data_IF_541021320387
#
_entry.id   IF_541021320387
#
_cell.length_a   1.000
_cell.length_b   1.000
_cell.length_c   1.000
_cell.angle_alpha   90.00
_cell.angle_beta   90.00
_cell.angle_gamma   90.00
#
_symmetry.space_group_name_H-M   'P 1'
#
loop_
_entity.id
_entity.type
_entity.pdbx_description
1 polymer ?
#
# COMPACT_ATOMS: atom_id res chain seq x y z
N UNK A 1 39.79 47.25 -38.98
CA UNK A 1 40.12 47.76 -37.50
C UNK A 1 39.29 47.74 -36.95
N UNK A 2 38.51 46.40 -36.21
CA UNK A 2 39.30 46.38 -34.91
C UNK A 2 38.33 46.84 -33.75
N UNK A 3 37.39 46.65 -32.97
CA UNK A 3 36.74 45.41 -32.62
C UNK A 3 35.34 45.40 -31.40
N UNK A 4 34.80 44.71 -31.51
CA UNK A 4 33.53 44.98 -30.82
C UNK A 4 33.37 44.72 -29.57
N UNK A 5 32.42 45.49 -28.34
CA UNK A 5 32.58 45.01 -27.06
C UNK A 5 30.85 44.49 -26.43
N UNK A 6 31.89 43.20 -26.52
CA UNK A 6 31.03 41.90 -25.48
C UNK A 6 29.81 41.96 -24.77
N UNK A 7 29.57 40.78 -24.77
CA UNK A 7 28.22 40.37 -24.19
C UNK A 7 28.34 39.74 -22.92
N UNK A 8 27.79 40.81 -21.93
CA UNK A 8 27.33 40.29 -20.53
C UNK A 8 26.63 39.18 -20.52
N UNK A 9 27.42 38.43 -20.07
CA UNK A 9 26.91 36.40 -19.83
C UNK A 9 25.71 36.75 -18.68
N UNK A 10 24.08 36.57 -18.72
CA UNK A 10 23.65 35.95 -17.86
C UNK A 10 23.81 34.22 -17.99
N UNK A 11 24.63 33.86 -17.22
CA UNK A 11 25.25 32.24 -17.28
C UNK A 11 24.26 32.09 -15.48
N UNK A 12 23.29 31.04 -16.05
CA UNK A 12 21.98 30.70 -15.46
C UNK A 12 22.41 30.24 -13.57
N UNK A 13 21.95 30.46 -12.81
CA UNK A 13 21.97 29.90 -11.51
C UNK A 13 20.91 28.32 -12.23
N UNK A 14 21.17 27.55 -12.13
CA UNK A 14 20.61 26.58 -12.77
C UNK A 14 19.76 26.41 -10.78
N UNK A 15 18.44 26.29 -11.27
CA UNK A 15 17.78 26.33 -9.97
C UNK A 15 17.54 24.09 -9.80
N UNK A 16 18.67 24.64 -8.77
CA UNK A 16 19.24 23.21 -7.90
C UNK A 16 17.10 23.26 -7.27
N UNK A 17 16.76 22.36 -7.75
CA UNK A 17 15.40 22.06 -7.70
C UNK A 17 15.51 21.26 -6.35
N UNK A 18 15.10 21.89 -4.93
CA UNK A 18 14.34 21.62 -3.48
C UNK A 18 14.31 20.02 -3.63
N UNK A 19 15.60 19.31 -3.46
CA UNK A 19 15.81 17.82 -3.40
C UNK A 19 15.36 17.53 -1.05
N UNK A 20 14.64 18.70 -1.04
CA UNK A 20 13.89 18.22 0.15
C UNK A 20 11.93 17.74 0.08
N UNK A 21 12.23 16.56 -0.42
CA UNK A 21 10.84 15.91 -0.87
C UNK A 21 10.61 15.51 0.40
N UNK A 22 9.13 16.26 0.97
CA UNK A 22 8.67 15.63 1.91
C UNK A 22 8.56 14.06 2.36
N UNK A 23 9.83 13.82 3.54
CA UNK A 23 10.07 12.57 3.79
C UNK A 23 8.87 11.73 4.17
N UNK A 24 7.48 12.40 4.94
CA UNK A 24 6.38 11.50 4.68
C UNK A 24 5.70 11.25 3.36
N UNK A 25 6.00 11.68 2.57
CA UNK A 25 5.37 11.11 0.88
C UNK A 25 6.24 10.23 0.40
N UNK A 26 6.96 9.35 0.95
CA UNK A 26 7.58 7.84 0.48
C UNK A 26 6.58 7.00 0.18
N UNK A 27 5.49 7.10 0.67
CA UNK A 27 3.92 6.43 -0.14
C UNK A 27 4.03 6.35 -1.75
N UNK A 28 4.42 7.37 -2.13
CA UNK A 28 3.98 7.62 -3.47
C UNK A 28 5.33 7.96 -4.24
N UNK A 29 6.54 8.67 -3.65
CA UNK A 29 7.51 9.12 -4.22
C UNK A 29 8.56 8.14 -4.30
N UNK A 30 8.36 6.55 -3.59
CA UNK A 30 9.00 5.62 -3.43
C UNK A 30 8.75 4.05 -3.89
N UNK A 31 7.38 4.23 -3.16
CA UNK A 31 6.89 2.96 -2.76
C UNK A 31 6.07 2.35 -3.85
N UNK A 32 5.41 3.53 -4.35
CA UNK A 32 4.39 3.34 -5.50
C UNK A 32 5.13 3.66 -6.59
N UNK A 33 6.20 4.25 -6.79
CA UNK A 33 6.79 4.84 -7.71
C UNK A 33 7.67 3.48 -8.62
N UNK A 34 7.47 3.37 -9.85
CA UNK A 34 7.84 2.59 -11.02
C UNK A 34 8.85 3.09 -12.53
N UNK A 35 10.18 2.60 -12.08
CA UNK A 35 10.63 2.89 -13.29
C UNK A 35 10.13 2.15 -14.59
N UNK A 36 9.65 3.56 -15.69
CA UNK A 36 9.17 2.51 -16.34
C UNK A 36 10.20 1.94 -17.42
N UNK A 37 10.09 0.90 -18.45
CA UNK A 37 11.47 0.21 -19.21
C UNK A 37 11.40 0.03 -20.44
N UNK A 38 9.80 -0.39 -20.91
CA UNK A 38 9.48 -0.25 -22.21
C UNK A 38 7.95 0.47 -22.15
N UNK A 39 7.24 0.46 -23.41
CA UNK A 39 5.66 0.36 -23.49
C UNK A 39 4.72 -0.90 -22.53
N UNK A 40 4.10 -0.41 -21.49
CA UNK A 40 3.48 -0.89 -21.01
C UNK A 40 4.24 -2.13 -20.18
N UNK A 41 5.69 -1.78 -19.94
CA UNK A 41 6.51 -2.85 -19.22
C UNK A 41 7.03 -1.47 -18.27
N UNK A 42 6.55 -2.06 -16.63
CA UNK A 42 7.15 -1.38 -15.65
C UNK A 42 7.84 -1.71 -14.68
N UNK A 43 9.27 -1.80 -13.57
CA UNK A 43 9.81 -2.46 -12.95
C UNK A 43 9.90 -1.33 -11.42
N UNK A 44 8.83 -2.03 -10.27
CA UNK A 44 8.74 -1.77 -9.15
C UNK A 44 10.23 -2.30 -8.55
N UNK A 45 10.43 -1.27 -7.82
CA UNK A 45 12.04 -1.46 -6.98
C UNK A 45 10.89 -0.78 -5.24
N UNK A 46 11.46 -2.31 -4.35
CA UNK A 46 11.06 -2.40 -2.79
C UNK A 46 12.18 -1.61 -1.89
N UNK A 47 11.99 -0.75 -1.81
CA UNK A 47 12.51 -0.23 -0.17
C UNK A 47 12.16 -0.47 0.27
N UNK A 48 11.27 -1.37 1.10
CA UNK A 48 10.61 -2.06 2.37
C UNK A 48 10.65 -3.35 2.34
N UNK A 49 11.03 -4.40 3.20
CA UNK A 49 11.04 -5.78 4.05
C UNK A 49 10.61 -5.78 4.41
N UNK A 50 9.72 -6.09 4.77
CA UNK A 50 8.59 -6.52 6.06
C UNK A 50 9.74 -7.67 6.68
N UNK A 51 9.62 -7.80 7.98
CA UNK A 51 10.14 -9.25 8.74
C UNK A 51 9.63 -10.59 8.62
N UNK A 52 9.09 -10.60 7.50
CA UNK A 52 8.72 -11.52 7.15
C UNK A 52 9.54 -12.17 5.90
N UNK A 53 10.52 -11.77 5.39
CA UNK A 53 11.22 -11.65 4.36
C UNK A 53 10.04 -12.17 3.10
N UNK A 54 9.07 -11.80 2.95
CA UNK A 54 8.01 -11.60 1.61
C UNK A 54 7.80 -10.44 1.33
N UNK A 55 7.36 -9.98 -0.28
CA UNK A 55 6.62 -9.11 -0.66
C UNK A 55 5.40 -8.44 0.15
N UNK A 56 5.22 -7.66 0.66
CA UNK A 56 3.32 -7.29 1.02
C UNK A 56 2.47 -7.27 -0.38
N UNK A 57 1.48 -7.92 -0.02
CA UNK A 57 0.49 -8.16 -1.39
C UNK A 57 0.06 -6.38 -1.45
N UNK A 58 -0.08 -5.66 -0.43
CA UNK A 58 -0.84 -4.36 -1.00
C UNK A 58 0.21 -3.78 -1.76
N UNK A 59 1.74 -3.99 -1.45
CA UNK A 59 2.54 -3.28 -2.53
C UNK A 59 2.46 -3.65 -4.21
N UNK A 60 2.43 -4.61 -4.07
CA UNK A 60 2.56 -5.39 -5.31
C UNK A 60 1.32 -5.21 -6.09
N UNK A 61 0.08 -4.96 -5.30
CA UNK A 61 -1.20 -4.64 -5.71
C UNK A 61 -1.56 -3.26 -5.87
N UNK A 62 -0.90 -2.25 -5.48
CA UNK A 62 -1.14 -0.96 -5.27
C UNK A 62 -0.08 -0.42 -6.87
N UNK A 63 1.21 -1.27 -7.04
CA UNK A 63 2.17 -0.82 -8.16
C UNK A 63 1.24 -1.47 -9.68
N UNK A 64 0.64 -2.33 -9.14
CA UNK A 64 0.03 -3.22 -10.24
C UNK A 64 -1.10 -2.27 -10.65
N UNK A 65 -1.69 -1.29 -10.02
CA UNK A 65 -2.88 -0.77 -10.31
C UNK A 65 -1.88 0.57 -10.82
N UNK A 66 -0.77 1.46 -10.56
CA UNK A 66 -0.35 2.05 -10.82
C UNK A 66 0.43 2.10 -12.30
N UNK A 67 1.11 0.72 -12.86
CA UNK A 67 1.52 0.47 -14.03
C UNK A 67 0.45 0.37 -14.92
N UNK A 68 -1.32 -0.16 -14.42
CA UNK A 68 -2.99 -0.02 -14.99
C UNK A 68 -2.87 1.47 -15.64
N UNK A 69 -2.81 2.22 -14.21
CA UNK A 69 -3.62 3.67 -14.74
C UNK A 69 -2.33 4.53 -15.54
N UNK A 70 -1.06 4.48 -15.59
CA UNK A 70 -0.12 4.70 -16.67
C UNK A 70 -0.71 4.61 -18.10
N UNK A 71 -1.68 3.26 -18.34
CA UNK A 71 -1.38 3.15 -19.65
C UNK A 71 -2.75 3.22 -20.06
N UNK A 72 -3.80 4.19 -19.43
CA UNK A 72 -5.09 4.58 -20.07
C UNK A 72 -4.67 6.50 -19.67
N UNK A 73 -5.86 6.55 -20.81
CA UNK A 73 -6.14 8.13 -20.53
C UNK A 73 -5.97 8.77 -18.92
N UNK A 74 -6.38 9.82 -19.17
CA UNK A 74 -6.20 10.84 -17.60
C UNK A 74 -7.98 11.22 -17.13
N UNK A 75 -8.89 10.86 -18.12
CA UNK A 75 -10.35 11.22 -18.17
C UNK A 75 -10.86 9.72 -17.87
N UNK A 76 -10.21 8.60 -17.49
CA UNK A 76 -10.67 7.46 -17.06
C UNK A 76 -9.83 7.11 -15.79
N UNK A 77 -10.83 6.84 -14.61
CA UNK A 77 -10.90 6.57 -13.40
C UNK A 77 -10.90 5.39 -12.89
N UNK A 78 -10.01 4.06 -12.19
CA UNK A 78 -10.11 2.80 -11.64
C UNK A 78 -11.63 2.89 -10.88
N UNK A 79 -12.69 1.75 -11.15
CA UNK A 79 -13.57 1.67 -10.78
C UNK A 79 -13.58 0.32 -10.44
N UNK A 80 -13.10 -0.56 -10.39
CA UNK A 80 -13.00 -1.92 -10.18
C UNK A 80 -11.35 -2.69 -10.06
N UNK A 81 -10.96 -3.51 -9.34
CA UNK A 81 -9.75 -4.36 -9.43
C UNK A 81 -9.90 -6.03 -8.65
N UNK A 82 -9.33 -7.01 -9.74
CA UNK A 82 -9.57 -8.21 -9.28
C UNK A 82 -8.06 -8.66 -9.67
N UNK A 83 -8.00 -9.74 -8.55
CA UNK A 83 -6.48 -10.33 -8.39
C UNK A 83 -6.19 -11.34 -7.90
N UNK A 84 -4.97 -11.82 -7.84
CA UNK A 84 -4.55 -12.87 -7.57
C UNK A 84 -3.18 -13.51 -7.06
N UNK A 85 -2.83 -13.70 -6.14
CA UNK A 85 -1.37 -13.82 -5.35
C UNK A 85 -1.26 -15.59 -5.55
N UNK A 86 -0.61 -15.32 -6.49
CA UNK A 86 0.19 -16.85 -7.16
C UNK A 86 0.81 -17.13 -6.60
N UNK A 87 2.46 -16.54 -6.31
CA UNK A 87 3.23 -17.02 -5.82
C UNK A 87 4.09 -15.97 -4.65
N UNK A 88 4.53 -16.44 -3.76
CA UNK A 88 5.58 -15.14 -2.79
C UNK A 88 6.53 -14.75 -3.67
N UNK A 89 6.89 -13.39 -3.16
CA UNK A 89 7.79 -12.56 -3.78
C UNK A 89 8.99 -12.21 -3.23
N UNK A 90 10.07 -12.54 -3.62
CA UNK A 90 11.53 -12.68 -3.46
C UNK A 90 11.73 -10.82 -2.86
N UNK A 91 11.73 -10.12 -1.94
CA UNK A 91 12.21 -8.97 -1.90
C UNK A 91 13.71 -8.48 -2.08
N UNK A 92 14.60 -9.22 -2.08
CA UNK A 92 15.83 -8.93 -2.89
C UNK A 92 15.71 -8.83 -4.55
N UNK A 93 14.53 -8.96 -4.87
CA UNK A 93 14.21 -9.00 -6.59
C UNK A 93 13.57 -8.21 -7.09
N UNK A 94 14.11 -7.40 -7.99
CA UNK A 94 12.51 -6.10 -8.64
C UNK A 94 11.32 -6.82 -9.25
N UNK A 95 10.76 -6.47 -9.28
CA UNK A 95 9.04 -6.75 -9.83
C UNK A 95 8.86 -6.19 -10.88
N UNK A 96 9.14 -6.75 -12.28
CA UNK A 96 8.35 -6.41 -13.55
C UNK A 96 6.38 -6.62 -13.61
N UNK A 97 6.40 -5.78 -13.75
CA UNK A 97 4.86 -5.63 -14.30
C UNK A 97 4.81 -5.08 -15.88
N UNK A 98 3.91 -5.93 -16.00
CA UNK A 98 3.54 -6.42 -17.53
C UNK A 98 1.87 -5.89 -17.96
N UNK A 99 1.39 -4.76 -18.48
CA UNK A 99 0.89 -4.66 -18.47
C UNK A 99 -0.37 -4.84 -20.32
N UNK A 100 -1.43 -5.71 -19.77
CA UNK A 100 -1.87 -5.59 -21.08
C UNK A 100 -3.30 -4.76 -21.50
N UNK A 101 -3.80 -4.34 -22.75
CA UNK A 101 -4.45 -3.29 -23.01
C UNK A 101 -5.65 -4.22 -23.19
N UNK A 102 -6.57 -5.26 -22.34
CA UNK A 102 -7.28 -5.70 -22.74
C UNK A 102 -8.79 -5.45 -23.81
N UNK A 103 -9.06 -3.99 -23.30
CA UNK A 103 -9.98 -3.31 -23.98
C UNK A 103 -9.69 -1.71 -23.64
N UNK A 104 -9.94 -0.84 -24.79
CA UNK A 104 -9.84 0.29 -24.98
C UNK A 104 -10.90 0.79 -25.82
N UNK A 105 -12.54 1.17 -24.60
CA UNK A 105 -13.32 1.88 -25.53
C UNK A 105 -14.03 3.07 -25.00
N UNK A 106 -15.18 3.43 -25.74
CA UNK A 106 -14.92 5.02 -25.40
C UNK A 106 -15.57 5.23 -23.95
N UNK A 107 -16.35 4.65 -22.75
CA UNK A 107 -16.48 4.91 -21.76
C UNK A 107 -15.77 3.67 -20.60
N UNK A 108 -15.43 2.92 -21.12
CA UNK A 108 -14.41 2.04 -20.60
C UNK A 108 -13.25 1.26 -21.01
N UNK A 109 -11.95 1.44 -20.06
CA UNK A 109 -10.88 0.87 -20.47
C UNK A 109 -10.68 -0.41 -19.26
N UNK A 110 -9.93 -1.81 -20.00
CA UNK A 110 -9.74 -2.80 -18.70
C UNK A 110 -8.06 -2.81 -19.52
N UNK A 111 -7.48 -3.19 -18.03
CA UNK A 111 -6.31 -3.28 -18.28
C UNK A 111 -5.78 -4.90 -17.25
N UNK A 112 -5.16 -5.63 -17.55
CA UNK A 112 -4.77 -6.97 -17.41
C UNK A 112 -3.38 -6.45 -16.84
N UNK A 113 -2.80 -7.20 -15.58
CA UNK A 113 -1.30 -7.24 -15.11
C UNK A 113 -0.51 -8.25 -14.53
N UNK A 114 0.40 -8.27 -15.34
CA UNK A 114 1.16 -9.45 -14.56
C UNK A 114 2.09 -8.91 -13.86
N UNK A 115 2.25 -9.42 -12.47
CA UNK A 115 3.58 -9.41 -12.07
C UNK A 115 4.78 -10.43 -11.85
N UNK A 116 5.71 -10.41 -11.87
CA UNK A 116 7.02 -11.35 -13.00
C UNK A 116 8.30 -10.58 -12.17
N UNK A 117 8.43 -12.34 -10.94
CA UNK A 117 10.02 -12.45 -10.80
C UNK A 117 10.50 -13.81 -11.12
N UNK A 118 11.60 -13.73 -11.78
CA UNK A 118 12.36 -15.00 -12.39
C UNK A 118 11.97 -15.63 -13.40
N UNK A 119 11.10 -14.81 -14.08
CA UNK A 119 10.39 -15.24 -15.17
C UNK A 119 8.98 -15.74 -14.49
N UNK A 120 8.24 -15.72 -13.85
CA UNK A 120 7.53 -16.42 -13.28
C UNK A 120 6.24 -15.22 -12.61
N UNK A 121 5.49 -15.86 -13.17
CA UNK A 121 4.04 -15.01 -12.58
C UNK A 121 4.19 -14.97 -10.59
N UNK A 122 4.17 -13.49 -10.01
CA UNK A 122 4.01 -13.41 -8.61
C UNK A 122 2.12 -13.15 -8.43
N UNK A 123 1.71 -12.75 -9.12
CA UNK A 123 0.80 -11.74 -9.07
C UNK A 123 0.36 -11.25 -10.32
N UNK A 124 -1.39 -11.43 -10.45
CA UNK A 124 -2.19 -11.30 -11.58
C UNK A 124 -3.11 -10.56 -11.12
N UNK A 125 -3.56 -9.04 -11.81
CA UNK A 125 -4.69 -8.28 -11.75
C UNK A 125 -5.43 -8.14 -13.21
N UNK A 126 -7.04 -7.89 -13.03
CA UNK A 126 -7.58 -7.17 -14.06
C UNK A 126 -7.79 -5.73 -13.07
N UNK A 127 -7.85 -4.69 -13.87
CA UNK A 127 -8.52 -3.31 -13.36
C UNK A 127 -9.28 -2.70 -14.27
N UNK A 128 -10.66 -2.14 -14.00
CA UNK A 128 -11.37 -1.56 -14.80
C UNK A 128 -11.74 -0.65 -14.96
N UNK A 129 -11.41 0.47 -15.69
CA UNK A 129 -11.42 2.08 -15.39
C UNK A 129 -12.53 2.44 -16.36
N UNK A 130 -13.32 3.77 -15.51
CA UNK A 130 -14.49 4.45 -16.94
C UNK A 130 -14.11 5.86 -16.50
N UNK A 131 -14.66 6.31 -17.77
CA UNK A 131 -15.28 8.02 -17.44
C UNK A 131 -16.17 8.21 -16.33
N UNK A 132 -15.75 9.88 -15.96
CA UNK A 132 -16.27 9.76 -15.33
C UNK A 132 -17.67 10.56 -15.20
N UNK A 133 -18.86 9.97 -14.95
CA UNK A 133 -20.18 10.54 -15.80
C UNK A 133 -21.56 10.55 -14.81
N UNK A 134 -22.18 11.66 -14.96
CA UNK A 134 -23.44 11.97 -14.23
C UNK A 134 -24.36 10.93 -13.87
N UNK A 135 -24.45 10.40 -12.59
CA UNK A 135 -25.44 9.21 -12.71
C UNK A 135 -26.89 9.95 -11.55
N UNK A 136 -28.09 9.93 -11.88
CA UNK A 136 -28.68 10.15 -11.51
C UNK A 136 -29.34 9.38 -9.94
N UNK A 137 -28.56 8.05 -10.00
CA UNK A 137 -28.81 7.19 -8.42
C UNK A 137 -27.77 7.96 -8.09
N UNK A 138 -27.61 7.95 -6.83
CA UNK A 138 -26.61 7.85 -5.15
C UNK A 138 -27.12 7.41 -4.18
N UNK A 139 -26.90 5.93 -3.54
CA UNK A 139 -26.84 5.94 -2.49
C UNK A 139 -25.72 4.80 -2.02
N UNK A 140 -25.87 4.66 -0.35
CA UNK A 140 -24.73 4.16 0.13
C UNK A 140 -25.32 4.02 1.49
N UNK A 141 -24.27 2.69 2.40
CA UNK A 141 -24.82 2.49 3.49
C UNK A 141 -24.45 3.77 4.46
N UNK A 142 -24.95 3.23 5.73
CA UNK A 142 -24.79 4.66 6.75
C UNK A 142 -23.38 3.95 7.41
N UNK A 143 -22.33 5.42 7.39
CA UNK A 143 -21.12 4.95 8.13
C UNK A 143 -21.54 4.37 9.21
N UNK A 144 -20.60 3.45 9.72
CA UNK A 144 -21.06 2.84 11.35
C UNK A 144 -20.74 3.95 12.51
N UNK A 145 -21.15 3.81 13.57
CA UNK A 145 -20.91 4.84 15.27
C UNK A 145 -19.61 4.17 15.41
N UNK A 146 -18.35 4.98 15.40
CA UNK A 146 -16.75 5.04 15.94
C UNK A 146 -16.27 6.34 16.46
N UNK A 147 -15.64 5.90 17.67
CA UNK A 147 -14.55 7.04 17.68
C UNK A 147 -14.32 8.00 16.98
N UNK A 148 -14.05 9.07 16.89
CA UNK A 148 -12.83 9.92 15.66
C UNK A 148 -11.08 9.39 16.12
N UNK A 149 -10.76 9.54 14.97
CA UNK A 149 -9.16 9.19 15.06
C UNK A 149 -8.34 9.35 15.97
N UNK A 150 -8.99 11.01 16.37
CA UNK A 150 -8.45 11.72 17.61
C UNK A 150 -8.36 11.45 18.65
N UNK A 151 -9.13 10.65 18.65
CA UNK A 151 -9.53 10.05 20.48
C UNK A 151 -9.38 8.86 20.23
N UNK A 152 -8.15 8.50 19.26
CA UNK A 152 -7.12 6.75 19.33
C UNK A 152 -6.16 7.06 19.26
N UNK A 153 -5.87 6.21 20.29
CA UNK A 153 -4.06 6.19 19.87
C UNK A 153 -3.66 5.74 19.14
N UNK A 154 -2.34 6.44 18.46
CA UNK A 154 -1.23 6.27 17.42
C UNK A 154 -1.11 4.72 17.70
N UNK A 155 -0.26 4.08 17.03
CA UNK A 155 0.15 3.01 16.59
C UNK A 155 1.53 2.75 17.76
N UNK A 156 2.54 4.25 17.72
CA UNK A 156 3.30 4.08 18.53
C UNK A 156 2.87 4.12 20.57
N UNK A 157 2.10 4.99 20.81
CA UNK A 157 1.29 5.18 21.80
C UNK A 157 0.77 3.36 21.90
N UNK A 158 0.24 2.77 21.01
CA UNK A 158 -0.39 1.70 21.32
C UNK A 158 0.33 0.50 21.76
N UNK A 159 1.86 0.79 20.69
CA UNK A 159 3.15 -0.38 21.16
C UNK A 159 3.78 -0.39 22.77
N UNK A 160 4.24 1.23 22.87
CA UNK A 160 4.24 1.61 24.41
C UNK A 160 3.37 0.86 25.51
N UNK A 161 2.20 1.51 25.51
CA UNK A 161 1.19 0.80 25.88
C UNK A 161 1.22 -0.66 25.86
N UNK A 162 1.22 -1.62 25.51
CA UNK A 162 1.68 -3.03 25.17
C UNK A 162 3.01 -3.69 25.58
N UNK A 163 4.19 -2.45 25.72
CA UNK A 163 5.29 -3.10 25.90
C UNK A 163 5.24 -3.00 27.75
N UNK A 164 4.60 -1.80 28.39
CA UNK A 164 3.99 -1.72 29.95
C UNK A 164 3.89 -2.99 30.30
N UNK A 165 3.11 -3.72 29.63
CA UNK A 165 2.48 -5.19 30.44
C UNK A 165 3.49 -6.09 31.20
N UNK A 166 3.52 -6.28 32.60
CA UNK A 166 4.57 -6.87 32.62
C UNK A 166 4.70 -8.61 32.59
N UNK A 167 3.53 -8.77 32.12
CA UNK A 167 3.09 -10.27 32.01
C UNK A 167 3.20 -10.62 30.21
N UNK A 168 3.93 -9.26 29.57
CA UNK A 168 3.93 -9.73 27.86
C UNK A 168 5.12 -10.17 27.54
N UNK A 169 4.80 -11.52 26.99
CA UNK A 169 6.03 -12.98 27.16
C UNK A 169 6.74 -12.08 25.92
N UNK A 170 8.18 -12.60 25.99
CA UNK A 170 9.56 -12.38 26.11
C UNK A 170 9.81 -12.02 24.15
N UNK A 171 9.08 -13.31 23.25
CA UNK A 171 8.81 -12.69 22.32
C UNK A 171 8.18 -11.79 21.20
N UNK A 172 7.05 -11.82 22.17
CA UNK A 172 5.97 -11.05 21.73
C UNK A 172 6.79 -9.22 21.84
N UNK A 173 7.45 -9.11 23.06
CA UNK A 173 8.28 -7.67 23.28
C UNK A 173 9.33 -7.57 22.08
N UNK A 174 9.78 -8.36 21.87
CA UNK A 174 10.95 -8.38 20.81
C UNK A 174 10.66 -8.42 19.47
N UNK A 175 8.89 -8.74 19.04
CA UNK A 175 8.54 -8.42 18.23
C UNK A 175 7.42 -7.28 18.03
N UNK A 176 7.21 -6.70 18.96
CA UNK A 176 6.48 -5.23 19.08
C UNK A 176 7.71 -4.13 18.93
N UNK A 177 9.08 -3.97 19.43
CA UNK A 177 10.00 -3.36 19.41
C UNK A 177 10.71 -3.23 17.96
N UNK A 178 10.38 -3.94 17.11
CA UNK A 178 10.87 -4.54 15.84
C UNK A 178 9.89 -3.35 15.11
N UNK A 179 8.60 -3.99 15.08
CA UNK A 179 7.51 -3.00 14.17
C UNK A 179 7.70 -1.62 15.13
N UNK A 180 7.73 -1.31 15.89
CA UNK A 180 7.89 0.39 16.61
C UNK A 180 9.36 0.77 15.76
N UNK A 181 10.25 0.39 14.96
CA UNK A 181 11.24 0.70 14.98
C UNK A 181 11.28 0.86 13.25
N UNK A 182 9.96 0.59 12.68
CA UNK A 182 9.97 0.50 11.24
C UNK A 182 9.21 1.77 11.09
N UNK A 183 9.14 2.73 10.17
CA UNK A 183 8.85 3.32 8.98
C UNK A 183 7.39 2.90 8.45
N UNK A 184 6.67 3.01 8.61
CA UNK A 184 5.46 2.63 8.03
C UNK A 184 4.84 3.84 7.15
N UNK A 185 4.64 3.43 5.54
CA UNK A 185 4.29 4.85 4.83
C UNK A 185 2.70 5.10 5.27
N UNK A 186 1.97 4.41 6.24
CA UNK A 186 0.85 4.66 6.24
C UNK A 186 0.39 4.57 7.79
N UNK A 187 -0.48 5.31 8.47
CA UNK A 187 -0.80 5.91 9.75
C UNK A 187 -2.20 4.55 10.12
N UNK A 188 -2.03 3.78 10.77
CA UNK A 188 -3.30 3.27 11.19
C UNK A 188 -4.06 3.17 12.71
N UNK A 189 -5.03 3.51 12.91
CA UNK A 189 -5.15 3.88 14.57
C UNK A 189 -7.17 3.17 14.46
N UNK A 190 -6.77 1.92 15.05
CA UNK A 190 -7.40 0.96 15.36
C UNK A 190 -8.59 1.07 16.39
N UNK A 191 -9.50 1.08 16.38
CA UNK A 191 -11.00 1.66 17.08
C UNK A 191 -11.38 0.87 18.84
N UNK A 192 -11.02 -0.52 18.71
CA UNK A 192 -10.99 -1.39 19.59
C UNK A 192 -9.78 -2.19 19.67
N UNK A 193 -8.51 -2.08 19.84
CA UNK A 193 -7.45 -3.05 20.31
C UNK A 193 -7.67 -4.05 21.01
N UNK A 194 -7.21 -5.25 20.57
CA UNK A 194 -7.51 -6.16 21.92
C UNK A 194 -6.58 -6.21 22.67
N UNK A 195 -6.73 -7.08 23.85
CA UNK A 195 -5.99 -7.00 25.28
C UNK A 195 -5.32 -8.00 24.93
N UNK A 196 -3.66 -8.26 24.74
CA UNK A 196 -3.15 -9.12 24.90
C UNK A 196 -2.70 -10.43 25.62
N UNK A 197 -3.52 -10.04 26.71
CA UNK A 197 -3.53 -10.75 27.79
C UNK A 197 -4.39 -12.02 27.87
N UNK A 198 -5.62 -11.81 26.91
CA UNK A 198 -6.85 -12.60 26.54
C UNK A 198 -6.73 -12.97 25.35
N UNK A 199 -6.33 -14.10 24.90
CA UNK A 199 -6.32 -14.60 22.99
C UNK A 199 -7.80 -15.26 23.27
N UNK A 200 -8.82 -14.82 23.59
CA UNK A 200 -10.40 -14.89 23.51
C UNK A 200 -10.73 -14.99 21.82
N UNK A 201 -11.28 -15.45 21.35
CA UNK A 201 -12.47 -15.77 20.29
C UNK A 201 -12.81 -14.07 20.19
N UNK A 202 -12.79 -13.27 19.41
CA UNK A 202 -13.17 -12.51 18.92
C UNK A 202 -14.12 -12.02 17.57
N UNK A 203 -15.39 -11.17 17.55
CA UNK A 203 -15.92 -11.29 16.37
C UNK A 203 -15.12 -11.35 15.27
N UNK A 204 -15.28 -11.51 13.72
CA UNK A 204 -14.93 -11.52 12.94
C UNK A 204 -15.04 -10.09 12.29
N UNK A 205 -14.79 -8.85 12.63
CA UNK A 205 -15.29 -7.64 12.49
C UNK A 205 -13.90 -6.66 13.35
N UNK A 206 -13.60 -5.71 12.77
CA UNK A 206 -12.55 -5.05 13.22
C UNK A 206 -13.15 -3.61 12.41
N UNK A 207 -12.68 -2.27 12.94
CA UNK A 207 -12.62 -1.01 12.41
C UNK A 207 -11.36 -0.41 13.01
N UNK A 208 -10.84 0.61 11.83
CA UNK A 208 -9.71 1.09 12.04
C UNK A 208 -9.67 2.44 10.98
N UNK A 209 -9.08 3.39 11.66
CA UNK A 209 -8.87 4.17 10.45
C UNK A 209 -7.64 4.66 10.03
N UNK A 210 -7.58 4.61 8.73
CA UNK A 210 -6.19 5.19 8.12
C UNK A 210 -5.81 6.02 7.58
N UNK A 211 -4.56 6.87 6.80
CA UNK A 211 -4.08 7.62 6.87
C UNK A 211 -3.20 7.87 5.88
N UNK A 212 -2.83 8.00 4.69
CA UNK A 212 -1.49 7.63 4.18
C UNK A 212 -0.57 8.80 4.88
N UNK A 213 0.90 8.44 4.96
CA UNK A 213 1.52 9.51 5.40
C UNK A 213 1.85 10.26 4.36
N UNK A 214 2.06 11.58 4.61
CA UNK A 214 2.68 13.01 3.77
C UNK A 214 1.54 13.08 2.60
N UNK A 215 1.33 14.04 2.17
CA UNK A 215 1.02 14.73 0.58
C UNK A 215 1.31 13.71 -1.02
N UNK A 216 0.06 13.35 -0.82
CA UNK A 216 -0.57 12.55 -2.36
C UNK A 216 -0.22 13.65 -3.59
N UNK A 217 -1.01 14.18 -3.48
CA UNK A 217 -1.20 14.91 -4.56
C UNK A 217 -2.67 15.71 -4.79
N UNK A 218 -3.00 16.68 -4.56
CA UNK A 218 -4.21 17.34 -4.65
C UNK A 218 -4.91 16.90 -5.99
N UNK A 219 -5.89 16.34 -6.25
CA UNK A 219 -6.77 16.13 -7.87
C UNK A 219 -6.02 15.10 -8.49
N UNK A 220 -4.95 14.22 -7.66
CA UNK A 220 -4.68 13.18 -8.42
C UNK A 220 -5.23 11.88 -8.07
N UNK A 221 -6.96 11.75 -8.08
CA UNK A 221 -7.66 10.41 -7.79
C UNK A 221 -7.23 9.25 -8.38
N UNK A 222 -5.81 9.27 -9.42
CA UNK A 222 -5.63 7.99 -9.46
C UNK A 222 -4.90 7.58 -8.67
N UNK A 223 -3.62 8.47 -8.31
CA UNK A 223 -2.85 7.75 -7.24
C UNK A 223 -3.46 7.57 -6.46
N UNK A 224 -4.46 8.29 -5.52
CA UNK A 224 -5.54 8.06 -4.61
C UNK A 224 -6.26 7.20 -4.32
N UNK A 225 -6.87 6.30 -5.13
CA UNK A 225 -7.24 5.13 -5.76
C UNK A 225 -5.84 3.38 -5.31
N UNK A 226 -4.72 3.91 -5.75
CA UNK A 226 -3.09 3.06 -6.08
C UNK A 226 -3.24 3.06 -4.49
N UNK A 227 -3.39 4.07 -3.47
CA UNK A 227 -2.70 4.01 -2.42
C UNK A 227 -3.75 3.63 -1.76
N UNK A 228 -5.14 3.48 -1.89
CA UNK A 228 -6.07 2.71 -1.08
C UNK A 228 -6.01 1.29 -1.68
N UNK A 229 -5.72 0.89 -2.96
CA UNK A 229 -5.78 -0.64 -2.96
C UNK A 229 -4.40 -1.32 -2.28
N UNK A 230 -3.28 -0.26 -2.08
CA UNK A 230 -1.94 -0.58 -1.72
C UNK A 230 -2.37 -0.61 0.21
N UNK A 231 -3.59 0.21 0.74
CA UNK A 231 -4.13 0.16 2.47
C UNK A 231 -5.14 -1.13 2.25
N UNK A 232 -5.73 -1.31 1.45
CA UNK A 232 -6.94 -2.51 1.35
C UNK A 232 -6.16 -3.84 2.02
N UNK A 233 -4.79 -3.84 1.63
CA UNK A 233 -4.86 -5.53 1.73
C UNK A 233 -4.34 -5.62 3.36
N UNK A 234 -4.11 -4.63 4.08
CA UNK A 234 -3.37 -3.95 5.34
C UNK A 234 -3.79 -5.61 6.47
N UNK A 235 -5.25 -5.18 6.48
CA UNK A 235 -6.06 -5.55 7.80
C UNK A 235 -6.57 -6.55 7.77
N UNK A 236 -7.00 -6.72 6.35
CA UNK A 236 -7.80 -8.01 5.50
C UNK A 236 -8.23 -9.45 6.09
N UNK A 237 -6.85 -10.14 6.12
CA UNK A 237 -7.26 -11.59 6.53
C UNK A 237 -7.23 -11.59 8.12
N UNK A 238 -6.39 -10.48 8.69
CA UNK A 238 -6.13 -10.40 10.12
C UNK A 238 -7.51 -10.57 10.44
N UNK A 239 -8.79 -9.89 10.52
CA UNK A 239 -10.06 -9.86 10.64
C UNK A 239 -10.56 -11.33 10.34
N UNK A 240 -10.12 -12.04 9.80
CA UNK A 240 -10.91 -13.66 9.55
C UNK A 240 -10.07 -14.58 11.08
N UNK A 241 -9.01 -13.74 11.04
CA UNK A 241 -8.03 -15.06 12.28
C UNK A 241 -8.52 -14.75 13.54
N UNK A 242 -9.66 -13.48 13.48
CA UNK A 242 -9.96 -12.92 15.04
C UNK A 242 -10.55 -14.09 15.85
N UNK A 243 -11.89 -15.05 15.40
CA UNK A 243 -12.42 -15.90 16.05
C UNK A 243 -11.52 -17.18 16.26
N UNK A 244 -10.35 -17.46 15.80
CA UNK A 244 -9.77 -18.16 15.93
C UNK A 244 -8.25 -18.14 16.49
N UNK A 245 -8.16 -17.12 17.44
CA UNK A 245 -7.15 -16.45 17.91
C UNK A 245 -6.37 -17.90 19.39
N UNK A 246 -7.32 -18.33 19.30
CA UNK A 246 -6.41 -19.80 20.78
C UNK A 246 -6.36 -20.95 19.73
N UNK A 247 -6.44 -21.12 18.95
CA UNK A 247 -5.86 -21.98 17.72
C UNK A 247 -4.70 -21.84 16.93
N UNK A 248 -4.48 -20.65 16.31
CA UNK A 248 -3.35 -20.26 15.58
C UNK A 248 -2.87 -19.23 16.74
N UNK A 249 -1.45 -19.18 16.95
CA UNK A 249 -0.62 -19.06 17.68
C UNK A 249 -0.59 -17.24 16.49
N UNK A 250 -1.19 -16.69 16.58
CA UNK A 250 -1.17 -15.35 15.61
C UNK A 250 0.39 -14.64 16.30
N UNK A 251 1.03 -14.28 16.05
CA UNK A 251 2.45 -13.55 15.90
C UNK A 251 1.67 -12.49 15.62
N UNK A 252 2.17 -11.05 16.45
CA UNK A 252 1.74 -9.80 16.35
C UNK A 252 2.16 -9.25 15.13
N UNK A 253 2.96 -10.04 14.28
CA UNK A 253 3.64 -9.69 12.87
C UNK A 253 2.30 -9.17 12.04
N UNK A 254 1.60 -10.33 12.04
CA UNK A 254 0.20 -10.01 11.24
C UNK A 254 -0.55 -8.65 11.60
N UNK A 255 -0.76 -8.23 13.02
CA UNK A 255 -1.44 -7.10 13.23
C UNK A 255 -1.22 -5.59 12.86
N UNK A 256 0.18 -5.59 13.18
CA UNK A 256 1.33 -4.78 12.99
C UNK A 256 1.62 -4.53 11.46
N UNK A 257 1.97 -5.75 10.75
CA UNK A 257 2.41 -5.34 9.74
C UNK A 257 2.08 -5.61 8.34
N UNK A 258 0.80 -5.53 8.68
CA UNK A 258 -0.11 -6.52 7.04
C UNK A 258 0.45 -7.42 6.44
N UNK A 259 0.98 -8.44 6.95
CA UNK A 259 2.32 -9.43 6.34
C UNK A 259 1.35 -10.72 6.95
N UNK A 260 0.79 -11.21 6.37
CA UNK A 260 0.20 -12.50 5.95
C UNK A 260 1.53 -13.14 5.77
N UNK A 261 2.68 -13.59 6.47
CA UNK A 261 3.20 -14.78 5.96
C UNK A 261 2.25 -16.26 7.02
N UNK A 262 1.12 -16.48 6.89
CA UNK A 262 0.39 -17.81 6.96
C UNK A 262 0.98 -18.69 5.89
N UNK A 263 2.17 -19.62 6.57
CA UNK A 263 2.55 -20.66 5.48
C UNK A 263 1.16 -21.97 5.48
N UNK A 264 0.51 -21.50 4.41
CA UNK A 264 -0.50 -22.30 3.85
C UNK A 264 -0.08 -23.55 3.46
N UNK A 265 0.44 -24.64 3.74
CA UNK A 265 0.10 -25.34 3.75
C UNK A 265 -1.54 -25.49 3.67
N UNK A 266 -1.54 -26.11 2.65
CA UNK A 266 -2.37 -27.06 2.35
C UNK A 266 -3.75 -26.74 2.78
N UNK A 267 -4.94 -25.65 2.58
CA UNK A 267 -6.51 -25.79 2.49
C UNK A 267 -6.33 -25.23 0.94
N UNK A 268 -6.52 -26.88 0.62
CA UNK A 268 -7.60 -27.63 0.00
C UNK A 268 -8.07 -28.60 0.55
#
# INVERSE_FOLDING_TARGET
>A
MSAPEDLGDAHGDADRGDLSGDLRSVLVTSVLNLEPLDEDLYRGRHYWVPTSQRLFGGQIMGQALVAAAKSVSEDVHVHSLHCYFVRAGDPKVPVLYHVERTRTGASFSVRAVKAVQHGKAIFICQASFQQMQPSPLQHQFSMPSVPPPEELLDHEALIDQYLRDPNLHKKYRVGLNRVAALEVPIEIKVVNPPTLTQLQALEPKQMFWVRARGYIGEGDIKMHCCVAAYISDYAFLGTALLPHQSKYKVALEGWCMGGCGVGMGSLL
#
